data_IF_159251523478
#
_entry.id   IF_159251523478
#
_cell.length_a   1.000
_cell.length_b   1.000
_cell.length_c   1.000
_cell.angle_alpha   90.00
_cell.angle_beta   90.00
_cell.angle_gamma   90.00
#
_symmetry.space_group_name_H-M   'P 1'
#
loop_
_entity.id
_entity.type
_entity.pdbx_description
1 polymer ?
#
# COMPACT_ATOMS: atom_id res chain seq x y z
N UNK A 1 31.04 5.90 -15.10
CA UNK A 1 31.35 7.18 -15.60
C UNK A 1 31.55 8.19 -14.22
N UNK A 2 33.06 8.47 -14.45
CA UNK A 2 33.25 9.84 -13.86
C UNK A 2 32.72 10.87 -13.84
N UNK A 3 31.94 11.41 -14.21
CA UNK A 3 30.89 12.57 -14.72
C UNK A 3 30.04 12.53 -13.33
N UNK A 4 29.70 11.82 -12.52
CA UNK A 4 29.13 11.82 -11.33
C UNK A 4 30.45 12.23 -10.16
N UNK A 5 31.47 12.38 -9.96
CA UNK A 5 32.59 12.49 -9.33
C UNK A 5 31.84 14.04 -7.96
N UNK A 6 31.74 13.49 -6.68
CA UNK A 6 31.24 14.33 -5.90
C UNK A 6 32.46 14.80 -4.88
N UNK A 7 32.19 15.73 -4.29
CA UNK A 7 33.45 16.44 -3.42
C UNK A 7 33.95 15.32 -2.32
N UNK A 8 35.21 15.29 -1.70
CA UNK A 8 35.53 14.51 -0.97
C UNK A 8 35.67 12.88 -0.91
N UNK A 9 35.05 12.73 -2.28
CA UNK A 9 35.60 11.48 -3.00
C UNK A 9 36.61 10.85 -2.72
N UNK A 10 37.61 9.95 -2.82
CA UNK A 10 38.66 9.54 -2.95
C UNK A 10 39.07 9.33 -4.53
N UNK A 11 40.38 9.38 -4.94
CA UNK A 11 40.54 8.81 -6.12
C UNK A 11 41.97 8.16 -5.86
N UNK A 12 42.56 6.99 -6.20
CA UNK A 12 43.99 7.05 -6.69
C UNK A 12 44.11 5.82 -8.16
N UNK A 13 45.32 6.51 -8.10
CA UNK A 13 45.75 5.37 -9.67
C UNK A 13 47.25 5.53 -9.59
N UNK A 14 47.30 4.29 -10.93
CA UNK A 14 48.80 4.01 -10.90
C UNK A 14 49.08 4.32 -12.74
N UNK A 15 50.20 5.04 -12.41
CA UNK A 15 50.89 4.58 -14.12
C UNK A 15 52.09 4.00 -14.43
N UNK A 16 52.11 3.66 -15.54
CA UNK A 16 53.41 2.81 -16.16
C UNK A 16 54.61 4.37 -16.51
N UNK A 17 55.88 3.47 -16.68
CA UNK A 17 57.17 4.47 -16.93
C UNK A 17 56.94 5.02 -17.82
N UNK A 18 56.09 4.90 -18.46
CA UNK A 18 55.93 6.03 -19.86
C UNK A 18 54.78 6.67 -19.90
N UNK A 19 54.21 7.29 -18.04
CA UNK A 19 53.20 7.96 -18.00
C UNK A 19 51.98 7.38 -17.99
N UNK A 20 51.36 6.33 -18.72
CA UNK A 20 50.48 5.77 -19.46
C UNK A 20 49.44 5.53 -17.49
N UNK A 21 48.00 5.60 -17.44
CA UNK A 21 46.94 5.40 -16.76
C UNK A 21 47.01 3.54 -16.91
N UNK A 22 47.08 2.94 -15.74
CA UNK A 22 46.82 1.70 -15.63
C UNK A 22 45.68 1.23 -15.10
N UNK A 23 45.62 2.16 -14.05
CA UNK A 23 44.36 1.65 -12.66
C UNK A 23 43.85 2.80 -12.24
N UNK A 24 42.83 3.11 -12.16
CA UNK A 24 42.11 3.89 -11.27
C UNK A 24 41.11 3.71 -10.59
N UNK A 25 41.24 3.37 -9.36
CA UNK A 25 40.42 2.95 -8.48
C UNK A 25 39.27 4.64 -7.57
N UNK A 26 38.47 4.23 -7.63
CA UNK A 26 37.67 5.61 -7.00
C UNK A 26 36.44 4.98 -5.87
N UNK A 27 36.72 5.51 -4.97
CA UNK A 27 35.92 5.21 -3.44
C UNK A 27 34.57 6.00 -3.89
N UNK A 28 33.79 5.85 -3.93
CA UNK A 28 31.93 6.13 -4.70
C UNK A 28 31.72 6.40 -3.28
N UNK A 29 32.13 5.58 -2.12
CA UNK A 29 31.02 5.53 -1.13
C UNK A 29 31.66 4.74 -0.03
N UNK A 30 31.80 4.64 1.60
CA UNK A 30 32.48 3.86 1.98
C UNK A 30 31.66 2.14 1.60
N UNK A 31 30.96 1.80 1.03
CA UNK A 31 30.56 0.82 0.80
C UNK A 31 30.57 0.29 -1.24
N UNK A 32 31.16 1.46 -1.81
CA UNK A 32 31.38 0.62 -3.06
C UNK A 32 32.65 1.66 -3.53
N UNK A 33 33.51 0.59 -4.33
CA UNK A 33 34.85 0.76 -4.78
C UNK A 33 34.64 0.54 -6.25
N UNK A 34 35.05 1.42 -6.90
CA UNK A 34 35.33 0.92 -8.32
C UNK A 34 36.14 1.39 -9.33
N UNK A 35 36.92 -0.13 -9.85
CA UNK A 35 38.22 -0.06 -10.14
C UNK A 35 38.36 0.16 -11.54
N UNK A 36 38.93 0.64 -12.23
CA UNK A 36 39.10 0.44 -14.02
C UNK A 36 40.59 0.16 -14.32
N UNK A 37 40.98 -1.15 -14.96
CA UNK A 37 42.27 -1.57 -15.26
C UNK A 37 41.98 -1.51 -16.67
N UNK A 38 43.33 -1.26 -16.68
CA UNK A 38 43.42 -1.03 -18.25
C UNK A 38 43.75 -2.34 -18.64
N UNK A 39 43.02 -2.42 -20.35
CA UNK A 39 42.79 -3.88 -20.88
C UNK A 39 43.15 -3.44 -22.48
N UNK A 40 44.09 -3.69 -22.81
CA UNK A 40 44.86 -2.66 -23.88
C UNK A 40 44.45 -1.41 -24.30
N UNK A 41 43.60 -1.08 -24.84
CA UNK A 41 42.83 0.38 -25.56
C UNK A 41 42.13 1.08 -24.74
N UNK A 42 41.28 0.06 -24.09
CA UNK A 42 40.03 0.23 -23.01
C UNK A 42 40.54 0.19 -21.31
N UNK A 43 39.06 0.10 -20.99
CA UNK A 43 39.56 0.03 -19.23
C UNK A 43 37.89 -0.75 -19.10
N UNK A 44 38.48 -1.73 -18.52
CA UNK A 44 37.69 -2.65 -17.58
C UNK A 44 36.98 -1.75 -16.21
N UNK A 45 36.39 -1.87 -16.05
CA UNK A 45 35.39 -1.67 -14.06
C UNK A 45 35.08 -2.97 -14.05
N UNK A 46 35.55 -2.55 -12.39
CA UNK A 46 35.01 -3.76 -11.37
C UNK A 46 34.36 -2.80 -10.65
N UNK A 47 33.54 -3.47 -9.81
CA UNK A 47 32.40 -2.68 -8.16
C UNK A 47 32.65 -3.94 -7.20
N UNK A 48 33.30 -3.07 -6.78
CA UNK A 48 33.41 -3.92 -5.12
C UNK A 48 32.35 -2.88 -4.21
N UNK A 49 31.87 -4.06 -3.47
CA UNK A 49 30.10 -3.36 -2.46
C UNK A 49 30.57 -4.13 -1.35
N UNK A 50 30.95 -3.61 -0.30
CA UNK A 50 31.35 -3.92 1.00
C UNK A 50 29.56 -4.23 2.14
N UNK A 51 29.14 -4.95 2.02
CA UNK A 51 28.14 -5.39 3.17
C UNK A 51 28.59 -5.48 4.33
N UNK A 52 27.76 -4.84 5.33
CA UNK A 52 27.99 -5.13 6.99
C UNK A 52 26.86 -6.19 7.34
N UNK A 53 27.81 -6.31 8.31
CA UNK A 53 26.58 -7.42 9.07
C UNK A 53 25.13 -6.92 9.66
N UNK A 54 24.18 -8.09 8.93
CA UNK A 54 22.79 -7.35 9.45
C UNK A 54 22.53 -8.08 10.82
N UNK A 55 21.65 -7.63 11.55
CA UNK A 55 21.27 -8.04 13.36
C UNK A 55 19.29 -7.86 13.67
N UNK A 56 19.29 -8.40 13.69
CA UNK A 56 17.86 -8.07 14.11
C UNK A 56 17.57 -8.22 15.44
N UNK A 57 16.33 -6.67 15.71
CA UNK A 57 16.62 -6.54 16.91
C UNK A 57 15.46 -6.04 17.16
N UNK A 58 14.54 -6.09 18.07
CA UNK A 58 13.02 -6.13 18.74
C UNK A 58 12.91 -4.90 19.58
N UNK A 59 12.20 -3.85 19.44
CA UNK A 59 12.41 -2.46 19.84
C UNK A 59 10.90 -2.28 20.81
N UNK A 60 10.71 -2.47 21.73
CA UNK A 60 9.67 -2.27 22.44
C UNK A 60 8.67 -1.15 22.86
N UNK A 61 7.68 -0.24 23.32
CA UNK A 61 7.70 0.56 24.27
C UNK A 61 5.83 0.83 24.22
N UNK A 62 6.17 1.79 25.48
CA UNK A 62 4.29 2.43 25.09
C UNK A 62 4.46 3.96 25.12
N UNK A 63 3.36 3.90 24.46
CA UNK A 63 2.83 5.29 23.96
C UNK A 63 2.78 5.94 25.32
N UNK A 64 3.34 7.20 25.01
CA UNK A 64 3.50 8.66 26.20
C UNK A 64 3.15 9.96 25.35
N UNK A 65 2.25 10.16 25.05
CA UNK A 65 2.14 11.70 24.63
C UNK A 65 1.64 11.04 23.07
N UNK A 66 3.12 11.43 21.79
CA UNK A 66 3.08 10.60 20.60
C UNK A 66 3.65 9.53 20.22
N UNK A 67 2.90 8.58 19.38
CA UNK A 67 4.04 7.47 18.83
C UNK A 67 5.19 7.96 18.42
N UNK A 68 5.15 8.86 17.65
CA UNK A 68 6.78 9.44 16.92
C UNK A 68 7.94 9.63 18.08
N UNK A 69 7.29 10.14 19.12
CA UNK A 69 8.01 10.81 20.34
C UNK A 69 8.60 9.10 21.12
N UNK A 70 7.48 8.68 21.11
CA UNK A 70 7.67 7.29 22.10
C UNK A 70 8.54 6.14 21.35
N UNK A 71 8.81 6.12 20.13
CA UNK A 71 9.37 5.06 19.82
C UNK A 71 10.31 6.04 19.19
N UNK A 72 10.65 7.34 19.24
CA UNK A 72 12.64 7.98 19.49
C UNK A 72 13.06 7.24 20.43
N UNK A 73 12.10 7.39 21.83
CA UNK A 73 12.65 7.06 22.68
C UNK A 73 13.12 5.35 23.12
N UNK A 74 12.10 4.65 22.39
CA UNK A 74 12.45 3.57 21.88
C UNK A 74 13.63 2.87 21.44
N UNK A 75 14.36 3.73 20.76
CA UNK A 75 15.32 3.71 19.75
C UNK A 75 15.17 3.52 18.62
N UNK A 76 14.21 3.90 17.87
CA UNK A 76 13.85 3.77 16.43
C UNK A 76 13.92 4.96 15.86
N UNK A 77 14.85 5.31 15.05
CA UNK A 77 15.26 6.39 14.28
C UNK A 77 13.64 7.09 13.43
N UNK A 78 14.07 8.10 12.87
CA UNK A 78 12.91 8.43 12.51
C UNK A 78 12.38 8.22 10.75
N UNK A 79 13.39 7.77 10.31
CA UNK A 79 13.50 6.56 8.67
C UNK A 79 12.47 5.30 8.74
N UNK A 80 13.09 4.92 10.33
CA UNK A 80 12.61 3.41 11.13
C UNK A 80 10.90 3.73 11.17
N UNK A 81 10.64 4.72 12.20
CA UNK A 81 9.63 5.29 12.52
C UNK A 81 8.46 5.43 11.34
N UNK A 82 9.02 6.34 9.98
CA UNK A 82 8.17 6.64 9.14
C UNK A 82 8.12 5.28 8.65
N UNK A 83 8.75 4.24 7.89
CA UNK A 83 8.50 2.88 7.97
C UNK A 83 7.40 2.06 8.50
N UNK A 84 7.40 1.87 10.04
CA UNK A 84 6.28 1.41 10.90
C UNK A 84 5.04 2.30 10.66
N UNK A 85 5.22 3.61 10.62
CA UNK A 85 3.60 4.29 10.24
C UNK A 85 3.76 3.89 9.18
N UNK A 86 4.03 4.01 8.10
CA UNK A 86 3.48 3.63 6.31
C UNK A 86 3.12 1.94 6.48
N UNK A 87 3.81 1.22 7.48
CA UNK A 87 3.06 -0.29 7.45
C UNK A 87 2.04 -0.44 7.66
N UNK A 88 1.25 0.32 8.88
CA UNK A 88 0.32 0.15 9.95
C UNK A 88 -1.16 1.28 9.49
N UNK A 89 -0.56 2.16 8.59
CA UNK A 89 -1.52 3.49 8.83
C UNK A 89 -3.03 3.10 7.83
N UNK A 90 -2.99 1.70 7.34
CA UNK A 90 -3.93 1.48 6.04
C UNK A 90 -5.10 0.96 7.18
N UNK A 91 -4.41 0.43 8.71
CA UNK A 91 -5.15 -0.65 9.36
C UNK A 91 -5.92 0.84 10.54
N UNK A 92 -4.75 1.40 10.90
CA UNK A 92 -5.00 2.41 11.75
C UNK A 92 -4.57 4.14 11.86
N UNK A 93 -5.49 4.89 12.56
CA UNK A 93 -4.92 6.23 12.67
C UNK A 93 -3.67 6.19 14.12
N UNK A 94 -2.91 6.56 13.69
CA UNK A 94 -2.04 7.11 14.53
C UNK A 94 -1.86 8.42 15.81
N UNK A 95 -3.14 9.01 15.34
CA UNK A 95 -3.07 10.62 15.54
C UNK A 95 -4.14 9.90 16.74
N UNK A 96 -4.95 8.58 16.85
CA UNK A 96 -5.79 8.72 17.69
C UNK A 96 -5.46 7.45 18.64
N UNK A 97 -3.85 7.08 18.79
CA UNK A 97 -3.33 6.24 19.96
C UNK A 97 -3.08 7.42 21.45
N UNK A 98 -3.66 6.30 22.44
CA UNK A 98 -3.76 6.61 23.83
C UNK A 98 -2.53 6.01 24.49
N UNK A 99 -2.27 6.97 25.70
CA UNK A 99 -1.01 6.81 26.58
C UNK A 99 -1.26 5.69 27.13
N UNK A 100 -0.39 4.59 27.02
CA UNK A 100 -0.70 3.25 27.83
C UNK A 100 -0.29 2.14 26.78
N UNK A 101 -0.84 2.84 25.35
CA UNK A 101 -0.48 1.79 23.87
C UNK A 101 0.59 0.96 24.12
N UNK A 102 0.34 0.00 23.42
CA UNK A 102 1.51 -1.09 23.54
C UNK A 102 2.41 -1.01 22.01
N UNK A 103 3.22 -1.18 21.50
CA UNK A 103 4.41 -1.21 20.39
C UNK A 103 5.47 -2.21 20.47
N UNK A 104 5.36 -3.13 19.38
CA UNK A 104 6.74 -3.73 19.48
C UNK A 104 7.39 -4.17 18.06
N UNK A 105 8.25 -3.84 17.38
CA UNK A 105 8.70 -3.50 16.39
C UNK A 105 10.06 -4.29 16.06
N UNK A 106 10.32 -5.43 14.49
CA UNK A 106 11.34 -5.80 14.70
C UNK A 106 12.11 -5.18 13.68
N UNK A 107 13.02 -5.64 14.03
CA UNK A 107 13.83 -4.44 12.83
C UNK A 107 15.00 -5.11 12.51
N UNK A 108 15.77 -5.30 11.27
CA UNK A 108 16.45 -5.54 10.75
C UNK A 108 17.90 -4.66 10.37
N UNK A 109 18.76 -4.63 11.15
CA UNK A 109 19.97 -3.59 11.18
C UNK A 109 21.09 -3.84 10.89
N UNK A 110 21.57 -2.98 9.61
CA UNK A 110 22.74 -3.16 9.38
C UNK A 110 24.03 -2.85 10.09
N UNK A 111 24.98 -3.26 10.62
CA UNK A 111 26.08 -2.62 11.09
C UNK A 111 27.43 -2.46 10.71
N UNK A 112 27.92 -0.86 10.18
CA UNK A 112 28.79 -1.23 9.24
C UNK A 112 29.95 -0.44 9.64
N UNK A 113 31.35 -0.70 10.02
CA UNK A 113 32.18 -0.07 10.84
C UNK A 113 31.61 0.06 11.84
N UNK A 114 30.85 -1.04 12.80
CA UNK A 114 30.42 -0.65 14.32
C UNK A 114 29.55 0.78 14.22
N UNK A 115 29.34 0.98 13.07
CA UNK A 115 28.48 2.35 13.11
C UNK A 115 26.81 1.70 12.31
N UNK A 116 25.80 1.83 12.64
CA UNK A 116 24.34 1.92 11.69
C UNK A 116 24.06 2.30 11.03
N UNK A 117 24.39 1.66 9.95
CA UNK A 117 23.74 2.41 8.54
C UNK A 117 22.58 2.03 7.64
N UNK A 118 21.96 0.78 7.87
CA UNK A 118 20.92 0.85 7.16
C UNK A 118 20.22 -0.02 7.94
N UNK A 119 18.68 -0.19 7.56
CA UNK A 119 17.34 -0.89 8.66
C UNK A 119 16.66 -1.74 7.67
N UNK A 120 15.86 -2.38 7.79
CA UNK A 120 14.63 -3.01 7.42
C UNK A 120 13.43 -3.13 8.53
N UNK A 121 12.80 -2.69 8.10
CA UNK A 121 11.28 -3.36 9.07
C UNK A 121 10.87 -4.74 8.54
N UNK A 122 11.05 -5.39 9.59
CA UNK A 122 10.40 -6.77 9.35
C UNK A 122 8.96 -7.23 10.09
N UNK A 123 8.51 -6.38 10.73
CA UNK A 123 7.01 -6.74 11.14
C UNK A 123 7.15 -5.81 12.65
N UNK A 124 5.64 -5.70 13.24
CA UNK A 124 5.17 -4.74 13.97
C UNK A 124 4.13 -5.17 14.44
N UNK A 125 4.17 -4.96 15.98
CA UNK A 125 2.81 -5.42 16.78
C UNK A 125 2.23 -4.07 17.33
N UNK A 126 1.50 -3.76 17.16
CA UNK A 126 0.56 -2.48 18.46
C UNK A 126 -0.88 -2.82 18.82
N UNK A 127 -0.83 -2.30 19.83
CA UNK A 127 -1.62 -2.78 20.65
C UNK A 127 -2.91 -1.60 21.07
N UNK A 128 -3.77 -1.47 20.82
CA UNK A 128 -4.61 0.30 21.02
C UNK A 128 -6.40 -0.20 21.06
N UNK A 129 -6.83 0.37 22.01
CA UNK A 129 -8.46 -0.06 22.18
C UNK A 129 -8.50 -1.76 22.35
N UNK A 130 -7.53 -2.50 23.10
CA UNK A 130 -7.53 -3.71 23.64
C UNK A 130 -7.35 -4.75 22.16
N UNK A 131 -7.11 -4.17 21.20
CA UNK A 131 -7.01 -4.90 19.50
C UNK A 131 -5.33 -4.73 19.49
N UNK A 132 -5.12 -6.09 18.54
CA UNK A 132 -3.77 -6.19 18.18
C UNK A 132 -3.64 -5.82 16.70
N UNK A 133 -2.63 -4.57 16.51
CA UNK A 133 -2.35 -4.67 14.87
C UNK A 133 -1.52 -4.91 14.45
N UNK A 134 -1.00 -5.90 13.35
CA UNK A 134 -0.01 -6.36 12.94
C UNK A 134 0.52 -5.60 11.31
N UNK A 135 1.72 -5.68 11.14
CA UNK A 135 1.82 -5.29 9.96
C UNK A 135 3.22 -5.94 9.37
N UNK A 136 3.40 -7.47 8.69
CA UNK A 136 4.54 -8.11 8.58
C UNK A 136 5.15 -8.29 7.07
N UNK A 137 6.11 -8.01 6.99
CA UNK A 137 6.77 -7.96 5.46
C UNK A 137 6.68 -9.81 5.12
N UNK A 138 6.46 -9.64 4.05
CA UNK A 138 6.23 -10.65 3.00
C UNK A 138 7.54 -10.82 2.42
N UNK A 139 7.53 -12.27 1.39
CA UNK A 139 8.89 -12.14 0.40
C UNK A 139 8.65 -11.03 -0.85
N UNK A 140 7.52 -10.78 -1.03
CA UNK A 140 7.79 -9.70 -1.88
C UNK A 140 7.84 -8.30 -1.56
N UNK A 141 8.26 -7.90 -0.40
CA UNK A 141 8.68 -7.20 0.13
C UNK A 141 7.10 -5.95 1.02
N UNK A 142 6.14 -6.15 0.54
CA UNK A 142 5.13 -5.50 1.06
C UNK A 142 4.78 -6.53 2.59
N UNK A 143 4.01 -5.39 2.86
CA UNK A 143 3.25 -5.36 4.34
C UNK A 143 1.79 -6.01 4.45
N UNK A 144 1.45 -6.80 5.00
CA UNK A 144 0.23 -7.88 5.39
C UNK A 144 -0.10 -7.69 6.93
N UNK A 145 -1.34 -8.07 6.86
CA UNK A 145 -2.04 -8.00 8.32
C UNK A 145 -1.89 -9.71 8.59
N UNK A 146 -1.98 -10.03 10.04
CA UNK A 146 -1.79 -11.74 10.16
C UNK A 146 -3.07 -12.70 9.67
N UNK A 147 -3.23 -12.33 8.52
CA UNK A 147 -4.50 -12.98 7.94
C UNK A 147 -3.75 -12.87 6.43
N UNK A 148 -2.94 -11.95 6.08
CA UNK A 148 -1.78 -12.14 4.35
C UNK A 148 -3.07 -11.36 3.86
N UNK A 149 -3.89 -10.09 4.78
CA UNK A 149 -4.70 -9.13 3.74
C UNK A 149 -4.10 -7.54 3.68
N UNK A 150 -3.99 -7.15 3.36
CA UNK A 150 -3.30 -5.93 3.10
C UNK A 150 -3.94 -5.05 1.47
N UNK A 151 -3.47 -3.45 1.76
CA UNK A 151 -3.78 -2.69 0.05
C UNK A 151 -2.76 -3.04 -1.16
N UNK A 152 -1.52 -3.63 -0.22
CA UNK A 152 -0.70 -4.09 -0.56
C UNK A 152 -0.81 -4.77 -2.39
N UNK A 153 -1.76 -5.54 -2.39
CA UNK A 153 -2.27 -5.96 -3.46
C UNK A 153 -2.91 -5.56 -4.34
N UNK A 154 -3.20 -3.73 -4.26
CA UNK A 154 -4.08 -3.08 -4.90
C UNK A 154 -5.77 -3.41 -5.34
N UNK A 155 -6.44 -2.85 -5.75
CA UNK A 155 -7.27 -3.06 -6.34
C UNK A 155 -8.02 -3.32 -7.59
N UNK A 156 -9.09 -4.61 -8.02
CA UNK A 156 -9.07 -4.71 -9.47
C UNK A 156 -9.83 -3.47 -10.03
N UNK A 157 -9.61 -2.86 -11.28
CA UNK A 157 -10.35 -2.09 -12.08
C UNK A 157 -11.79 -2.82 -12.36
N UNK A 158 -12.31 -3.80 -11.93
CA UNK A 158 -13.59 -3.89 -12.07
C UNK A 158 -13.77 -5.16 -10.99
N UNK A 159 -15.33 -5.06 -10.39
CA UNK A 159 -16.11 -6.00 -9.51
C UNK A 159 -16.49 -7.69 -9.89
N UNK A 160 -15.92 -7.78 -11.52
CA UNK A 160 -16.17 -8.21 -12.35
C UNK A 160 -15.46 -9.47 -12.61
N UNK A 161 -16.10 -10.45 -13.40
CA UNK A 161 -14.36 -11.54 -13.66
C UNK A 161 -14.24 -10.45 -15.34
N UNK A 162 -15.02 -10.01 -15.91
CA UNK A 162 -15.12 -9.55 -17.32
C UNK A 162 -15.85 -8.01 -17.47
N UNK A 163 -15.10 -7.33 -18.27
CA UNK A 163 -15.35 -6.05 -18.09
C UNK A 163 -16.76 -5.76 -18.77
N UNK A 164 -18.16 -5.61 -17.93
CA UNK A 164 -19.04 -4.63 -18.64
C UNK A 164 -19.00 -3.40 -19.53
N UNK A 165 -20.25 -3.42 -20.10
CA UNK A 165 -20.40 -2.63 -20.64
C UNK A 165 -21.13 -0.86 -18.86
N UNK A 166 -20.71 0.14 -19.42
CA UNK A 166 -21.22 1.06 -18.42
C UNK A 166 -22.07 1.89 -19.05
N UNK A 167 -23.29 1.57 -18.07
CA UNK A 167 -24.80 2.17 -18.77
C UNK A 167 -24.62 3.66 -18.03
N UNK A 168 -23.99 3.62 -17.00
CA UNK A 168 -24.18 5.29 -16.20
C UNK A 168 -23.00 5.72 -15.32
N UNK A 169 -22.17 6.58 -16.18
CA UNK A 169 -21.07 7.27 -15.29
C UNK A 169 -21.30 7.63 -14.32
N UNK A 170 -20.38 8.33 -13.58
CA UNK A 170 -19.95 8.70 -12.25
C UNK A 170 -20.28 10.30 -12.51
N UNK A 171 -20.92 10.86 -11.79
CA UNK A 171 -21.55 12.12 -11.85
C UNK A 171 -21.92 12.90 -10.61
N UNK A 172 -20.97 13.79 -9.97
CA UNK A 172 -20.82 14.18 -8.79
C UNK A 172 -22.32 15.45 -8.80
N UNK A 173 -22.35 15.93 -10.04
CA UNK A 173 -23.24 17.38 -10.56
C UNK A 173 -24.81 17.16 -11.50
N UNK A 174 -25.26 15.54 -11.22
CA UNK A 174 -25.87 14.95 -12.27
C UNK A 174 -27.14 16.27 -12.02
N UNK A 175 -27.77 16.74 -12.82
CA UNK A 175 -29.20 17.47 -12.43
C UNK A 175 -30.10 16.29 -13.42
N UNK A 176 -31.19 16.52 -12.36
CA UNK A 176 -32.35 15.37 -13.00
C UNK A 176 -33.51 16.70 -13.59
N UNK A 177 -33.60 16.06 -14.87
CA UNK A 177 -34.29 16.65 -15.72
C UNK A 177 -35.49 17.05 -15.33
N UNK A 178 -36.29 16.84 -14.76
CA UNK A 178 -37.65 16.94 -14.32
C UNK A 178 -37.30 18.04 -13.38
N UNK A 179 -36.74 17.72 -12.00
CA UNK A 179 -37.27 18.69 -10.91
C UNK A 179 -35.95 20.01 -10.69
N UNK A 180 -34.45 19.61 -11.68
CA UNK A 180 -33.89 20.87 -12.35
C UNK A 180 -32.78 21.11 -10.78
N UNK A 181 -33.05 19.79 -9.77
CA UNK A 181 -31.78 19.59 -8.73
C UNK A 181 -30.80 18.63 -9.24
N UNK A 182 -29.60 18.64 -8.42
CA UNK A 182 -28.68 18.12 -8.57
C UNK A 182 -28.68 16.67 -7.73
N UNK A 183 -29.17 15.50 -8.48
CA UNK A 183 -28.81 14.60 -7.47
C UNK A 183 -27.53 13.70 -8.64
N UNK A 184 -26.67 13.89 -7.35
CA UNK A 184 -25.47 12.76 -7.96
C UNK A 184 -25.58 11.38 -7.83
N UNK A 185 -24.94 10.96 -9.21
CA UNK A 185 -24.19 9.65 -9.11
C UNK A 185 -23.50 9.49 -8.77
N UNK A 186 -23.38 8.80 -7.53
CA UNK A 186 -22.28 8.56 -6.61
C UNK A 186 -21.03 7.34 -7.23
N UNK A 187 -21.74 6.66 -7.77
CA UNK A 187 -20.87 5.53 -8.97
C UNK A 187 -20.99 5.60 -10.15
N UNK A 188 -20.84 4.23 -10.79
CA UNK A 188 -20.64 3.84 -11.94
C UNK A 188 -21.59 2.65 -11.98
N UNK A 189 -22.37 2.35 -12.81
CA UNK A 189 -23.50 1.42 -13.14
C UNK A 189 -23.00 0.62 -14.10
N UNK A 190 -22.69 -0.76 -13.83
CA UNK A 190 -22.61 -1.76 -15.30
C UNK A 190 -23.31 -2.72 -15.72
N UNK A 191 -24.30 -2.33 -16.89
CA UNK A 191 -25.24 -3.30 -17.52
C UNK A 191 -24.72 -4.79 -17.46
N UNK A 192 -25.34 -5.42 -16.81
CA UNK A 192 -25.12 -6.90 -16.52
C UNK A 192 -26.41 -8.03 -16.46
N UNK A 193 -26.32 -9.34 -16.63
CA UNK A 193 -27.28 -10.16 -16.56
C UNK A 193 -27.40 -10.26 -15.35
N UNK A 194 -28.65 -10.65 -14.76
CA UNK A 194 -28.90 -10.88 -13.10
C UNK A 194 -28.05 -12.54 -12.54
N UNK A 195 -27.45 -12.57 -11.86
CA UNK A 195 -26.77 -13.51 -11.04
C UNK A 195 -25.17 -13.76 -11.77
N UNK A 196 -25.06 -12.32 -12.31
CA UNK A 196 -23.67 -12.23 -12.63
C UNK A 196 -22.79 -12.23 -11.21
N UNK A 197 -21.83 -13.01 -11.02
CA UNK A 197 -20.77 -12.76 -10.12
C UNK A 197 -20.09 -11.83 -9.36
N UNK A 198 -20.26 -11.00 -8.86
CA UNK A 198 -19.23 -10.00 -8.22
C UNK A 198 -18.49 -10.17 -6.94
N UNK A 199 -17.42 -9.45 -7.03
CA UNK A 199 -16.16 -9.67 -6.75
C UNK A 199 -15.41 -8.30 -5.70
N UNK A 200 -14.97 -8.93 -4.70
CA UNK A 200 -14.43 -7.73 -3.96
C UNK A 200 -12.84 -7.32 -4.88
N UNK A 201 -12.65 -5.93 -5.01
CA UNK A 201 -12.06 -5.22 -5.50
C UNK A 201 -10.72 -5.49 -5.11
N UNK A 202 -10.45 -5.53 -3.69
CA UNK A 202 -9.82 -5.94 -2.76
C UNK A 202 -9.25 -6.62 -1.64
N UNK A 203 -8.63 -6.34 -0.78
CA UNK A 203 -8.40 -7.05 0.68
C UNK A 203 -8.86 -6.31 1.32
N UNK A 204 -10.23 -6.78 2.50
CA UNK A 204 -11.09 -5.84 3.44
C UNK A 204 -11.66 -6.78 4.12
N UNK A 205 -12.65 -6.31 4.94
CA UNK A 205 -13.86 -6.29 5.92
C UNK A 205 -15.12 -6.37 5.12
N UNK A 206 -16.15 -7.21 5.03
CA UNK A 206 -17.33 -6.91 5.62
C UNK A 206 -18.05 -5.89 5.69
N UNK A 207 -18.39 -4.54 6.06
CA UNK A 207 -19.11 -4.11 7.02
C UNK A 207 -20.48 -3.57 7.13
N UNK A 208 -20.95 -3.85 5.48
CA UNK A 208 -22.52 -3.97 5.55
C UNK A 208 -22.75 -5.11 4.44
N UNK A 209 -23.99 -6.08 4.64
CA UNK A 209 -24.49 -7.20 3.97
C UNK A 209 -25.84 -7.34 4.40
N UNK A 210 -26.76 -6.17 3.57
CA UNK A 210 -27.97 -6.34 3.77
C UNK A 210 -28.76 -5.86 2.92
N UNK A 211 -30.18 -5.83 2.87
CA UNK A 211 -31.15 -5.31 2.24
C UNK A 211 -31.63 -3.76 2.48
N UNK A 212 -31.18 -2.47 1.86
CA UNK A 212 -31.77 -1.56 2.09
C UNK A 212 -32.56 -0.60 1.08
N UNK A 213 -33.34 -0.17 1.66
CA UNK A 213 -34.33 0.95 0.34
C UNK A 213 -33.48 1.36 -0.89
N UNK A 214 -33.15 2.16 -1.41
CA UNK A 214 -33.33 2.53 -2.55
C UNK A 214 -32.12 1.55 -3.14
N UNK A 215 -30.92 0.79 -2.46
CA UNK A 215 -29.48 0.53 -2.95
C UNK A 215 -30.06 -1.05 -2.84
N UNK A 216 -31.45 -1.74 -2.74
CA UNK A 216 -31.59 -3.16 -2.49
C UNK A 216 -30.73 -3.43 -1.76
N UNK A 217 -30.68 -5.24 -2.16
CA UNK A 217 -29.29 -5.81 -1.10
C UNK A 217 -28.22 -5.36 -2.04
N UNK A 218 -27.11 -4.83 -0.73
CA UNK A 218 -25.84 -4.59 -1.11
C UNK A 218 -24.81 -4.68 0.04
N UNK A 219 -23.60 -4.67 -0.88
CA UNK A 219 -22.41 -5.25 0.41
C UNK A 219 -21.54 -4.02 0.49
N UNK A 220 -20.92 -3.12 1.78
CA UNK A 220 -20.09 -2.56 1.91
C UNK A 220 -18.73 -3.06 2.09
N UNK A 221 -17.47 -2.75 1.74
CA UNK A 221 -16.39 -3.30 2.20
C UNK A 221 -15.63 -2.83 2.85
N UNK A 222 -14.48 -2.39 3.58
CA UNK A 222 -13.70 -1.78 4.12
C UNK A 222 -12.44 -2.36 3.55
N UNK A 223 -11.75 -1.58 3.32
CA UNK A 223 -10.26 -1.67 2.62
C UNK A 223 -8.94 -1.14 3.18
N UNK A 224 -8.99 -1.21 4.68
CA UNK A 224 -8.16 -0.65 5.54
C UNK A 224 -8.84 0.97 5.96
N UNK A 225 -8.12 1.77 6.42
CA UNK A 225 -8.84 3.20 7.04
C UNK A 225 -9.80 4.06 6.28
N UNK A 226 -9.26 3.94 5.20
CA UNK A 226 -9.23 5.04 3.92
C UNK A 226 -10.72 4.72 3.02
N UNK A 227 -10.72 3.42 2.92
CA UNK A 227 -11.16 3.03 1.44
C UNK A 227 -12.12 2.08 1.75
N UNK A 228 -13.44 2.33 1.08
CA UNK A 228 -14.79 1.80 1.27
C UNK A 228 -15.25 1.54 -0.23
N UNK A 229 -15.31 0.49 -0.74
CA UNK A 229 -16.52 0.02 -1.74
C UNK A 229 -17.46 -0.66 -1.33
N UNK A 230 -18.94 -0.11 -2.60
CA UNK A 230 -20.19 -0.89 -2.30
C UNK A 230 -20.64 -1.26 -3.78
N UNK A 231 -21.56 -2.09 -3.28
CA UNK A 231 -22.11 -3.19 -4.13
C UNK A 231 -23.20 -3.20 -4.40
N UNK A 232 -23.99 -2.56 -5.10
CA UNK A 232 -25.67 -2.75 -4.89
C UNK A 232 -26.68 -3.08 -5.95
N UNK A 233 -27.69 -3.12 -5.73
CA UNK A 233 -28.81 -3.71 -6.29
C UNK A 233 -28.78 -5.57 -6.74
N UNK A 234 -27.91 -6.02 -5.83
CA UNK A 234 -28.16 -7.19 -5.76
C UNK A 234 -29.14 -8.31 -5.69
N UNK A 235 -28.79 -9.54 -6.24
CA UNK A 235 -30.44 -10.95 -6.12
C UNK A 235 -29.25 -11.68 -4.98
N UNK A 236 -28.11 -11.86 -4.55
CA UNK A 236 -28.12 -12.54 -3.25
C UNK A 236 -26.43 -11.98 -2.67
N UNK A 237 -26.70 -11.99 -1.53
CA UNK A 237 -25.45 -11.71 -0.72
C UNK A 237 -24.49 -12.82 -0.58
N UNK A 238 -23.70 -13.20 -0.53
CA UNK A 238 -22.56 -14.58 -0.08
C UNK A 238 -21.52 -14.30 0.87
N UNK A 239 -22.04 -13.19 1.92
CA UNK A 239 -21.06 -12.31 2.85
C UNK A 239 -21.54 -11.86 3.82
N UNK A 240 -21.32 -11.83 4.64
CA UNK A 240 -21.51 -11.56 6.31
C UNK A 240 -21.09 -10.16 6.51
N UNK A 241 -21.39 -9.20 7.53
CA UNK A 241 -21.02 -8.26 8.48
C UNK A 241 -19.77 -9.25 8.95
N UNK A 242 -18.46 -8.49 9.03
CA UNK A 242 -17.36 -9.16 9.96
C UNK A 242 -16.78 -10.13 9.37
N UNK A 243 -17.06 -10.48 7.98
CA UNK A 243 -16.55 -11.32 7.09
C UNK A 243 -15.19 -10.87 6.43
N UNK A 244 -14.08 -11.26 6.82
CA UNK A 244 -12.74 -11.33 5.97
C UNK A 244 -13.01 -11.38 4.50
N UNK A 245 -12.16 -10.77 3.69
CA UNK A 245 -12.21 -11.23 2.16
C UNK A 245 -11.40 -10.68 1.52
N UNK A 246 -10.64 -11.31 0.33
CA UNK A 246 -9.91 -11.10 0.00
C UNK A 246 -9.59 -11.15 -1.61
N UNK A 247 -9.20 -10.16 -2.48
CA UNK A 247 -9.13 -9.69 -3.88
C UNK A 247 -9.85 -10.93 -4.73
N UNK A 248 -10.73 -10.60 -5.20
CA UNK A 248 -11.12 -11.59 -5.88
C UNK A 248 -12.80 -12.72 -5.58
N UNK A 249 -12.55 -12.52 -4.41
CA UNK A 249 -13.52 -13.00 -3.86
C UNK A 249 -14.68 -13.21 -4.19
N UNK A 250 -15.55 -13.91 -4.55
CA UNK A 250 -17.05 -13.79 -4.68
C UNK A 250 -17.83 -13.32 -3.73
N UNK A 251 -18.47 -12.30 -3.67
CA UNK A 251 -19.34 -11.45 -2.52
C UNK A 251 -20.40 -11.51 -2.55
N UNK A 252 -21.23 -11.94 -3.67
CA UNK A 252 -22.14 -11.31 -4.28
C UNK A 252 -22.62 -12.22 -5.47
N UNK A 253 -24.32 -11.96 -6.26
CA UNK A 253 -24.36 -12.16 -7.57
C UNK A 253 -25.45 -10.83 -7.39
N UNK A 254 -25.18 -10.05 -8.91
CA UNK A 254 -25.56 -8.98 -9.20
C UNK A 254 -27.14 -9.74 -9.81
N UNK A 255 -28.11 -8.53 -9.34
CA UNK A 255 -29.45 -8.07 -9.89
C UNK A 255 -29.94 -7.33 -10.17
N UNK A 256 -31.59 -6.75 -9.77
CA UNK A 256 -32.37 -5.52 -10.07
C UNK A 256 -33.15 -5.36 -8.85
N UNK A 257 -32.57 -5.27 -7.52
CA UNK A 257 -33.20 -5.26 -6.17
C UNK A 257 -33.41 -3.28 -6.35
N UNK A 258 -33.98 -3.19 -4.98
CA UNK A 258 -33.84 -1.65 -4.61
C UNK A 258 -34.65 -0.73 -6.05
N UNK A 259 -33.57 0.44 -5.93
CA UNK A 259 -34.50 0.98 -7.15
C UNK A 259 -33.63 1.01 -8.35
N UNK A 260 -33.81 0.40 -9.11
CA UNK A 260 -33.36 0.10 -10.53
C UNK A 260 -34.25 -0.13 -11.55
N UNK A 261 -34.20 0.27 -12.50
CA UNK A 261 -34.73 -0.12 -13.60
C UNK A 261 -34.60 -0.72 -14.74
N UNK A 262 -33.66 -1.69 -14.72
CA UNK A 262 -33.15 -3.02 -14.93
C UNK A 262 -31.73 -3.46 -14.89
N UNK A 263 -31.46 -4.72 -14.82
CA UNK A 263 -30.22 -5.36 -14.60
C UNK A 263 -29.07 -4.87 -14.67
N UNK A 264 -28.32 -4.31 -13.67
CA UNK A 264 -27.52 -3.95 -13.16
C UNK A 264 -26.33 -3.83 -12.22
N UNK A 265 -25.25 -3.36 -11.75
CA UNK A 265 -24.60 -3.48 -10.61
C UNK A 265 -23.98 -1.98 -10.77
N UNK A 266 -24.61 -1.36 -9.68
CA UNK A 266 -23.99 0.01 -8.77
C UNK A 266 -23.08 -0.09 -7.78
N UNK A 267 -22.24 0.56 -8.69
CA UNK A 267 -20.38 0.09 -7.90
C UNK A 267 -20.10 1.73 -7.17
N UNK A 268 -19.29 1.66 -6.49
CA UNK A 268 -18.84 3.30 -5.65
C UNK A 268 -17.75 2.69 -5.06
N UNK A 269 -16.68 3.83 -5.02
CA UNK A 269 -15.62 3.34 -4.34
C UNK A 269 -15.31 5.26 -3.63
N UNK A 270 -15.36 4.63 -2.25
CA UNK A 270 -15.32 6.34 -1.41
C UNK A 270 -13.66 6.11 -0.45
N UNK A 271 -13.20 7.46 -0.47
CA UNK A 271 -12.30 7.67 0.10
C UNK A 271 -12.02 8.53 1.80
N UNK A 272 -12.27 8.14 2.52
CA UNK A 272 -12.43 9.21 3.82
C UNK A 272 -13.91 9.63 3.63
N UNK A 273 -15.04 8.60 3.00
CA UNK A 273 -16.13 8.59 3.24
C UNK A 273 -16.77 9.54 2.19
N UNK A 274 -15.93 9.77 1.43
CA UNK A 274 -16.55 10.72 -0.32
C UNK A 274 -15.83 9.52 -1.23
N UNK A 275 -17.53 9.91 -1.73
CA UNK A 275 -17.57 9.29 -3.33
C UNK A 275 -16.43 9.86 -4.32
N UNK A 276 -15.81 8.85 -4.67
CA UNK A 276 -14.67 9.28 -5.79
C UNK A 276 -15.31 8.28 -7.08
N UNK A 277 -14.65 8.69 -8.44
CA UNK A 277 -14.76 8.36 -9.53
C UNK A 277 -14.17 6.50 -9.27
N UNK A 278 -14.57 5.34 -9.74
CA UNK A 278 -14.08 4.24 -9.41
C UNK A 278 -13.32 3.82 -10.79
N UNK A 279 -13.70 4.47 -11.68
CA UNK A 279 -13.03 4.32 -13.24
C UNK A 279 -11.33 5.62 -13.11
N UNK A 280 -11.59 6.19 -12.57
CA UNK A 280 -10.21 7.09 -12.43
C UNK A 280 -9.11 6.90 -10.79
N UNK A 281 -9.88 6.72 -10.10
CA UNK A 281 -9.57 6.00 -9.12
C UNK A 281 -8.34 4.84 -8.56
N UNK A 282 -7.89 3.75 -9.39
CA UNK A 282 -7.51 2.65 -9.73
C UNK A 282 -6.07 3.69 -10.33
N UNK A 283 -6.17 3.96 -10.70
CA UNK A 283 -5.02 4.67 -12.12
C UNK A 283 -4.12 5.48 -10.77
N UNK A 284 -4.76 6.10 -9.97
CA UNK A 284 -4.01 7.22 -8.67
C UNK A 284 -3.48 6.40 -7.59
N UNK A 285 -4.79 5.30 -7.19
CA UNK A 285 -4.16 3.77 -6.37
C UNK A 285 -2.91 2.77 -6.70
N UNK A 286 -2.57 3.38 -8.11
CA UNK A 286 -1.55 2.14 -8.75
C UNK A 286 -0.58 3.23 -8.57
N UNK A 287 -0.31 4.30 -8.59
CA UNK A 287 0.77 5.15 -8.53
C UNK A 287 1.32 5.16 -7.29
N UNK A 288 0.43 4.98 -5.93
CA UNK A 288 0.65 5.38 -4.44
C UNK A 288 1.27 3.60 -4.12
N UNK A 289 0.70 2.83 -4.40
CA UNK A 289 1.01 1.25 -3.98
C UNK A 289 2.10 0.46 -5.20
#
# INVERSE_FOLDING_TARGET
>A
DLRNLKIGQQLSWTVNDAGDLQQLTWEVSRRETRTYDRVGNSFKESKEAQQGEWRNNVISGRVNGSFVSSAGDAGLSRNEINSVIKALQWQLDFRKLRKGDQFSVLMSREHFDGKKSQSQLLGVRLRTGGKDYYAIRAEDGKFYDRQGSGLARGFMRFPTMKQFRISSNFNPRRVNPVTGRVAPHKGVDFAMPVGTPVLAVGDGEVVIAKRSGAAGNYVAIRHGRQYTTRYMHLKKLLVKPGQKVKRGDRIALSGNTGRSTGPHLHYEVRVDGKAVNPMSFIKAAQNVF
#
